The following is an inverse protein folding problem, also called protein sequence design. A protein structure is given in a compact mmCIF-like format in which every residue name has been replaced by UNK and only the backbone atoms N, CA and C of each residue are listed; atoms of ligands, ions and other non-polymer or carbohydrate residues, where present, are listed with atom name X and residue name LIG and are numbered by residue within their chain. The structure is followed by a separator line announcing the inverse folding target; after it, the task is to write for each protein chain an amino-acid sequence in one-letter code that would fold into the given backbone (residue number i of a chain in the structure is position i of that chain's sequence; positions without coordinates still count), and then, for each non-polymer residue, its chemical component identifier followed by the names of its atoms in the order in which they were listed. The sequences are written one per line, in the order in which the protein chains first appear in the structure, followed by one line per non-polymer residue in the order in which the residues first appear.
data_IF_357105187414
#
_entry.id   IF_357105187414
#
_cell.length_a   1.000
_cell.length_b   1.000
_cell.length_c   1.000
_cell.angle_alpha   90.00
_cell.angle_beta   90.00
_cell.angle_gamma   90.00
#
_symmetry.space_group_name_H-M   'P 1'
#
loop_
_entity.id
_entity.type
_entity.pdbx_description
1 polymer ?
#
# COMPACT_ATOMS: atom_id res chain seq x y z
N UNK A 1 15.98 -9.86 -2.56
CA UNK A 1 15.43 -8.81 -3.67
C UNK A 1 14.43 -9.35 -4.52
N UNK A 2 12.95 -8.79 -3.73
CA UNK A 2 11.70 -9.13 -4.14
C UNK A 2 11.44 -8.48 -5.51
N UNK A 3 11.38 -9.52 -6.05
CA UNK A 3 10.63 -8.98 -7.60
C UNK A 3 9.20 -9.80 -7.84
N UNK A 4 8.47 -9.12 -8.56
CA UNK A 4 7.34 -9.03 -8.75
C UNK A 4 7.12 -10.86 -9.43
N UNK A 5 7.68 -11.76 -10.37
CA UNK A 5 7.65 -12.91 -10.09
C UNK A 5 7.68 -13.64 -8.83
N UNK A 6 8.16 -13.54 -7.48
CA UNK A 6 8.23 -13.85 -6.43
C UNK A 6 6.75 -13.41 -6.04
N UNK A 7 6.52 -12.30 -5.99
CA UNK A 7 5.03 -11.63 -5.17
C UNK A 7 3.82 -12.77 -5.66
N UNK A 8 4.09 -12.28 -6.99
CA UNK A 8 2.95 -13.21 -7.66
C UNK A 8 2.77 -14.84 -7.59
N UNK A 9 4.05 -15.15 -7.21
CA UNK A 9 4.28 -16.37 -7.20
C UNK A 9 3.45 -17.05 -5.55
N UNK A 10 3.79 -16.24 -5.01
CA UNK A 10 3.67 -15.97 -3.35
C UNK A 10 1.84 -15.97 -3.07
N UNK A 11 1.13 -14.99 -3.92
CA UNK A 11 -0.30 -15.11 -4.07
C UNK A 11 -0.81 -16.31 -4.46
N UNK A 12 -0.32 -16.61 -5.55
CA UNK A 12 -0.97 -17.46 -6.46
C UNK A 12 -1.00 -18.79 -5.73
N UNK A 13 -0.05 -18.95 -3.96
CA UNK A 13 0.28 -20.60 -3.36
C UNK A 13 -0.69 -20.46 -2.44
N UNK A 14 -1.56 -19.26 -1.89
CA UNK A 14 -2.78 -19.39 -1.10
C UNK A 14 -4.08 -18.97 -1.72
N UNK A 15 -4.07 -17.89 -2.65
CA UNK A 15 -5.14 -17.50 -3.01
C UNK A 15 -5.61 -18.24 -4.32
N UNK A 16 -6.21 -19.25 -4.34
CA UNK A 16 -7.12 -20.50 -5.08
C UNK A 16 -7.85 -19.66 -5.93
N UNK A 17 -8.23 -19.87 -6.86
CA UNK A 17 -9.72 -19.43 -7.73
C UNK A 17 -9.90 -18.10 -7.66
N UNK A 18 -9.17 -17.35 -7.28
CA UNK A 18 -8.82 -15.57 -7.27
C UNK A 18 -8.16 -14.97 -9.06
N UNK A 19 -8.46 -14.66 -9.34
CA UNK A 19 -7.88 -13.37 -10.62
C UNK A 19 -6.94 -12.93 -9.97
N UNK A 20 -5.77 -13.11 -10.39
CA UNK A 20 -4.42 -12.23 -10.01
C UNK A 20 -4.36 -10.85 -11.22
N UNK A 21 -5.51 -11.25 -12.31
CA UNK A 21 -4.71 -10.14 -13.06
C UNK A 21 -4.78 -8.58 -13.28
N UNK A 22 -5.76 -8.37 -12.06
CA UNK A 22 -5.64 -7.11 -11.46
C UNK A 22 -4.31 -6.07 -10.50
N UNK A 23 -3.26 -7.82 -9.89
CA UNK A 23 -2.49 -7.42 -9.03
C UNK A 23 -1.25 -7.28 -9.59
N UNK A 24 -0.90 -7.79 -11.40
CA UNK A 24 0.10 -7.95 -12.55
C UNK A 24 -0.57 -6.20 -13.02
N UNK A 25 -1.43 -5.68 -13.71
CA UNK A 25 -1.66 -4.78 -13.69
C UNK A 25 -1.54 -3.30 -12.45
N UNK A 26 -1.88 -3.95 -11.30
CA UNK A 26 -1.33 -3.07 -10.12
C UNK A 26 0.27 -2.73 -10.39
N UNK A 27 1.46 -3.54 -10.41
CA UNK A 27 2.69 -3.56 -10.43
C UNK A 27 2.92 -2.88 -11.72
N UNK A 28 2.08 -2.93 -12.97
CA UNK A 28 2.75 -2.21 -14.50
C UNK A 28 2.36 -0.82 -13.85
N UNK A 29 1.11 -0.46 -13.37
CA UNK A 29 0.28 0.60 -13.37
C UNK A 29 1.43 1.81 -12.21
N UNK A 30 2.11 0.72 -11.24
CA UNK A 30 3.19 1.57 -9.70
C UNK A 30 4.26 1.32 -10.78
N UNK A 31 4.85 0.62 -11.08
CA UNK A 31 6.02 1.04 -12.06
C UNK A 31 6.31 2.51 -12.69
N UNK A 32 4.97 2.50 -13.91
CA UNK A 32 5.09 3.08 -14.76
C UNK A 32 4.82 4.74 -13.94
N UNK A 33 3.85 4.79 -13.11
CA UNK A 33 3.86 5.95 -12.38
C UNK A 33 4.77 6.59 -11.79
N UNK A 34 5.68 5.60 -11.05
CA UNK A 34 6.86 5.72 -10.32
C UNK A 34 8.14 6.03 -10.73
N UNK A 35 8.40 5.79 -12.44
CA UNK A 35 9.50 5.94 -13.76
C UNK A 35 10.43 6.47 -12.92
N UNK A 36 11.65 6.41 -12.91
CA UNK A 36 12.82 7.27 -12.71
C UNK A 36 12.59 7.58 -11.47
N UNK A 37 11.94 7.18 -10.74
CA UNK A 37 11.69 7.67 -8.95
C UNK A 37 12.44 7.17 -8.16
N UNK A 38 13.42 7.63 -7.08
CA UNK A 38 14.59 6.85 -6.47
C UNK A 38 13.71 6.84 -4.82
N UNK A 39 13.59 6.33 -3.81
CA UNK A 39 13.36 5.66 -2.46
C UNK A 39 14.36 6.56 -1.86
N UNK A 40 14.59 6.76 -0.26
CA UNK A 40 15.50 7.59 0.49
C UNK A 40 16.74 6.87 0.39
N UNK A 41 16.73 5.49 0.04
CA UNK A 41 18.26 5.00 0.29
C UNK A 41 18.55 4.57 -0.98
N UNK A 42 18.35 5.51 -2.17
CA UNK A 42 18.79 5.45 -3.55
C UNK A 42 18.26 4.13 -4.10
N UNK A 43 17.47 3.45 -3.79
CA UNK A 43 17.04 1.90 -4.61
C UNK A 43 15.94 2.70 -5.64
N UNK A 44 15.55 1.94 -6.55
CA UNK A 44 14.36 2.71 -7.23
C UNK A 44 13.14 2.27 -6.41
N UNK A 45 11.88 2.88 -6.22
CA UNK A 45 10.75 3.36 -5.55
C UNK A 45 9.62 2.01 -5.77
N UNK A 46 9.61 1.93 -6.87
CA UNK A 46 9.09 0.51 -7.12
C UNK A 46 9.58 -0.80 -6.46
N UNK A 47 10.93 -0.89 -5.80
CA UNK A 47 11.44 -2.04 -4.90
C UNK A 47 10.43 -2.15 -3.88
N UNK A 48 11.11 -0.47 -3.20
CA UNK A 48 9.91 -0.65 -1.96
C UNK A 48 7.98 -0.69 -1.69
N UNK A 49 7.50 -0.82 -3.36
CA UNK A 49 6.60 -1.01 -2.95
C UNK A 49 5.81 -2.77 -3.42
N UNK A 50 7.11 -3.10 -3.84
CA UNK A 50 7.40 -4.81 -4.32
C UNK A 50 7.64 -5.68 -2.87
N UNK A 51 8.16 -4.94 -1.89
CA UNK A 51 8.62 -5.26 -0.40
C UNK A 51 7.17 -5.11 0.16
N UNK A 52 6.34 -4.11 0.18
CA UNK A 52 5.45 -3.60 1.44
C UNK A 52 4.19 -5.06 0.91
N UNK A 53 3.90 -5.02 -0.56
CA UNK A 53 3.38 -5.71 -1.32
C UNK A 53 3.53 -7.71 -1.04
N UNK A 54 4.94 -7.87 -0.71
CA UNK A 54 5.44 -9.11 -0.56
C UNK A 54 5.44 -9.44 0.60
N UNK A 55 5.52 -8.50 1.86
CA UNK A 55 4.99 -8.82 3.47
C UNK A 55 3.40 -9.60 3.56
N UNK A 56 2.88 -8.09 2.99
CA UNK A 56 1.00 -8.35 2.83
C UNK A 56 1.23 -9.85 1.97
N UNK A 57 1.70 -10.13 1.59
CA UNK A 57 1.81 -11.51 0.88
C UNK A 57 2.07 -12.62 1.95
N UNK A 58 3.13 -12.59 2.43
CA UNK A 58 3.86 -13.37 2.83
C UNK A 58 2.64 -13.27 4.30
N UNK A 59 1.86 -12.33 4.98
CA UNK A 59 0.82 -12.52 5.96
C UNK A 59 -0.66 -13.01 5.58
N UNK A 60 -0.45 -13.85 4.33
CA UNK A 60 -1.45 -14.07 3.62
C UNK A 60 -2.87 -13.48 3.28
N UNK A 61 -2.68 -12.28 3.06
CA UNK A 61 -3.31 -11.27 2.71
C UNK A 61 -4.28 -11.63 1.30
N UNK A 62 -5.47 -10.76 1.50
CA UNK A 62 -6.61 -10.88 0.39
C UNK A 62 -6.29 -9.95 -0.95
N UNK A 63 -6.28 -10.27 -1.73
CA UNK A 63 -5.34 -9.61 -2.78
C UNK A 63 -6.09 -8.31 -3.20
N UNK A 64 -7.13 -7.84 -2.74
CA UNK A 64 -7.43 -5.77 -2.48
C UNK A 64 -6.47 -5.36 -1.96
N UNK A 65 -6.35 -5.77 -0.54
CA UNK A 65 -4.95 -5.49 0.51
C UNK A 65 -3.58 -5.42 -0.39
N UNK A 66 -3.26 -6.40 -1.26
CA UNK A 66 -1.78 -6.47 -1.50
C UNK A 66 -1.37 -5.85 -2.83
N UNK A 67 -2.48 -5.40 -3.56
CA UNK A 67 -2.94 -4.44 -4.40
C UNK A 67 -2.67 -3.21 -3.86
N UNK A 68 -3.22 -2.80 -3.01
CA UNK A 68 -2.80 -1.58 -2.28
C UNK A 68 -1.70 -1.64 -1.53
N UNK A 69 -0.85 -2.26 -1.07
CA UNK A 69 0.45 -1.98 -0.56
C UNK A 69 1.15 -1.34 -1.82
N UNK A 70 0.90 -2.33 -3.21
CA UNK A 70 1.86 -2.17 -4.40
C UNK A 70 1.27 -0.41 -4.69
N UNK A 71 0.02 0.26 -3.96
CA UNK A 71 -0.21 1.43 -4.62
C UNK A 71 -0.32 2.60 -3.96
N UNK A 72 0.46 2.45 -2.94
CA UNK A 72 0.47 2.83 -1.27
C UNK A 72 0.56 4.08 -1.68
N UNK A 73 1.83 4.35 -1.85
CA UNK A 73 2.29 5.82 -2.77
C UNK A 73 2.17 6.72 -3.57
N UNK A 74 1.20 5.92 -4.61
CA UNK A 74 0.38 6.97 -5.72
C UNK A 74 -0.14 8.18 -5.52
N UNK A 75 -1.18 8.09 -4.23
CA UNK A 75 -1.95 9.47 -3.72
C UNK A 75 -1.08 9.98 -3.20
N UNK A 76 -0.03 9.78 -1.96
CA UNK A 76 0.47 10.59 -1.32
C UNK A 76 1.86 11.47 -2.43
N UNK A 77 2.43 10.77 -3.19
CA UNK A 77 3.40 11.09 -4.82
C UNK A 77 2.38 11.77 -5.65
N UNK A 78 1.22 12.22 -5.77
CA UNK A 78 0.16 13.22 -6.97
C UNK A 78 0.19 12.20 -7.95
N UNK A 79 0.42 10.88 -8.56
CA UNK A 79 0.91 10.26 -9.54
C UNK A 79 -0.28 9.41 -10.04
N UNK A 80 -1.25 9.63 -8.97
CA UNK A 80 -2.77 8.96 -9.10
C UNK A 80 -4.13 9.76 -8.64
N UNK A 81 -5.14 9.34 -9.01
CA UNK A 81 -6.51 10.36 -7.98
C UNK A 81 -6.81 9.25 -7.51
N UNK A 82 -7.85 9.01 -6.23
CA UNK A 82 -9.10 7.61 -5.77
C UNK A 82 -9.83 7.91 -6.96
N UNK A 83 -10.56 8.58 -7.80
CA UNK A 83 -11.69 8.12 -8.59
C UNK A 83 -10.44 6.93 -9.66
N UNK A 84 -9.51 7.35 -9.97
CA UNK A 84 -8.72 6.48 -10.74
C UNK A 84 -8.06 5.17 -10.47
N UNK A 85 -7.81 5.29 -8.80
CA UNK A 85 -8.06 3.34 -8.42
C UNK A 85 -9.08 3.16 -8.54
N UNK A 86 -10.36 3.23 -7.70
CA UNK A 86 -11.72 3.07 -7.70
C UNK A 86 -12.36 2.43 -8.92
N UNK A 87 -11.57 3.13 -10.50
CA UNK A 87 -12.52 2.71 -11.69
C UNK A 87 -11.27 1.26 -12.08
N UNK A 88 -9.90 1.33 -11.60
CA UNK A 88 -9.43 0.41 -12.36
C UNK A 88 -8.89 -0.61 -11.68
N UNK A 89 -8.83 -0.53 -10.31
CA UNK A 89 -8.79 -2.07 -9.09
C UNK A 89 -9.79 -1.83 -8.27
N UNK A 90 -10.96 -1.12 -8.29
CA UNK A 90 -12.15 -1.12 -7.57
C UNK A 90 -12.14 -0.27 -5.99
N UNK A 91 -13.33 -0.22 -5.21
CA UNK A 91 -13.79 0.76 -4.25
C UNK A 91 -12.60 0.04 -3.19
N UNK A 92 -12.60 -0.77 -2.73
CA UNK A 92 -11.82 -1.42 -1.57
C UNK A 92 -10.54 -1.06 -1.61
N UNK A 93 -9.78 -1.23 -2.83
CA UNK A 93 -8.64 -0.56 -3.12
C UNK A 93 -8.20 0.50 -2.96
N UNK A 94 -9.22 1.63 -3.42
CA UNK A 94 -9.36 2.71 -3.19
C UNK A 94 -8.99 3.24 -1.56
N UNK A 95 -10.38 2.64 -1.48
CA UNK A 95 -10.33 2.83 0.17
C UNK A 95 -8.88 2.58 0.95
N UNK A 96 -8.55 1.42 0.85
CA UNK A 96 -7.59 1.52 1.44
C UNK A 96 -5.84 1.99 1.38
N UNK A 97 -5.57 2.88 -0.26
CA UNK A 97 -4.52 3.77 -0.33
C UNK A 97 -5.54 4.95 -0.03
N UNK A 98 -6.38 5.32 0.31
CA UNK A 98 -6.90 6.68 0.69
C UNK A 98 -6.65 6.77 2.27
N UNK A 99 -6.94 5.61 2.47
CA UNK A 99 -6.88 5.44 4.09
C UNK A 99 -5.47 5.56 4.38
N UNK A 100 -4.72 4.85 3.90
CA UNK A 100 -2.99 4.81 4.22
C UNK A 100 -2.46 6.64 4.22
N UNK A 101 -2.76 6.76 3.01
CA UNK A 101 -2.41 7.69 3.01
C UNK A 101 -2.59 9.08 3.79
N UNK A 102 -3.77 9.18 4.54
CA UNK A 102 -4.47 10.32 4.96
C UNK A 102 -3.83 9.92 6.94
N UNK A 103 -3.39 8.82 7.14
CA UNK A 103 -2.68 8.38 8.38
C UNK A 103 -1.08 9.13 8.10
N UNK A 104 -0.76 9.06 7.38
CA UNK A 104 0.72 9.49 7.09
C UNK A 104 0.84 11.28 6.69
N UNK A 105 -0.51 11.68 6.25
CA UNK A 105 -0.25 13.17 6.07
C UNK A 105 -0.58 14.02 7.64
N UNK A 106 -0.37 13.03 8.77
CA UNK A 106 -0.40 14.22 10.45
C UNK A 106 0.37 14.75 10.54
N UNK A 107 0.55 15.85 10.58
CA UNK A 107 1.65 16.84 10.90
C UNK A 107 2.11 16.93 12.23
N UNK A 108 3.19 16.47 12.70
CA UNK A 108 4.06 16.18 14.12
C UNK A 108 4.50 17.47 14.69
N UNK A 109 3.52 17.98 15.26
CA UNK A 109 3.58 19.52 15.94
C UNK A 109 3.97 18.83 17.62
N UNK A 110 4.72 18.94 17.91
CA UNK A 110 5.30 18.43 19.39
C UNK A 110 4.17 18.91 20.64
N UNK A 111 3.11 18.03 21.02
CA UNK A 111 2.38 18.26 22.60
C UNK A 111 2.25 16.99 22.46
N UNK A 112 1.97 16.35 23.48
CA UNK A 112 1.02 14.86 23.80
C UNK A 112 -0.11 14.83 23.09
N UNK A 113 -0.80 16.04 22.84
CA UNK A 113 -1.93 16.04 21.89
C UNK A 113 -1.61 15.73 20.78
N UNK A 114 -0.45 15.57 20.27
CA UNK A 114 -0.58 15.01 18.94
C UNK A 114 -0.67 13.58 18.53
N UNK A 115 0.40 13.18 19.82
CA UNK A 115 0.18 11.36 20.15
C UNK A 115 -0.83 11.08 20.08
N UNK A 116 -1.41 11.68 20.81
CA UNK A 116 -2.97 11.51 21.21
C UNK A 116 -4.13 10.88 19.63
N UNK A 117 -3.79 12.67 19.10
CA UNK A 117 -4.43 11.94 18.24
C UNK A 117 -4.13 11.23 16.82
N UNK A 118 -2.99 11.13 16.62
CA UNK A 118 -2.22 10.35 15.69
C UNK A 118 -2.93 8.35 16.30
N UNK A 119 -3.00 8.34 17.41
CA UNK A 119 -3.80 7.08 18.05
C UNK A 119 -5.27 7.03 18.15
N UNK A 120 -5.86 8.52 17.76
CA UNK A 120 -6.92 8.85 17.53
C UNK A 120 -7.20 8.47 15.90
N UNK A 121 -6.49 8.93 15.49
CA UNK A 121 -6.45 8.11 13.39
C UNK A 121 -6.42 7.01 13.35
N UNK A 122 -5.19 6.31 13.88
CA UNK A 122 -5.30 4.99 13.94
C UNK A 122 -6.91 4.33 14.31
N UNK A 123 -6.69 4.42 15.11
CA UNK A 123 -8.40 3.91 16.00
C UNK A 123 -9.62 4.32 14.45
N UNK A 124 -9.55 5.33 14.28
CA UNK A 124 -10.92 5.49 13.17
C UNK A 124 -10.41 4.37 11.81
N UNK A 125 -9.10 5.02 11.54
CA UNK A 125 -8.90 3.89 10.27
C UNK A 125 -8.84 2.49 10.27
N UNK A 126 -8.06 2.12 11.70
CA UNK A 126 -8.84 0.87 12.30
C UNK A 126 -10.23 0.44 12.74
N UNK A 127 -11.58 1.07 12.51
CA UNK A 127 -12.46 1.10 12.84
C UNK A 127 -13.09 1.14 11.62
N UNK A 128 -12.97 1.28 10.43
CA UNK A 128 -13.68 1.39 9.58
C UNK A 128 -13.09 -0.05 8.39
N UNK A 129 -11.95 0.08 8.24
CA UNK A 129 -11.35 -1.31 7.53
C UNK A 129 -9.77 -1.64 8.34
N UNK A 130 -9.66 -2.72 8.73
CA UNK A 130 -8.41 -3.26 9.17
C UNK A 130 -7.30 -3.53 8.72
N UNK A 131 -7.36 -3.51 7.04
CA UNK A 131 -6.27 -3.76 6.03
C UNK A 131 -5.39 -2.41 5.83
N UNK A 132 -6.29 -1.46 6.11
CA UNK A 132 -5.68 -0.11 6.26
C UNK A 132 -4.67 0.03 7.01
N UNK A 133 -4.57 -0.54 8.49
CA UNK A 133 -3.56 -0.62 9.31
C UNK A 133 -2.60 -1.31 9.04
N UNK A 134 -3.14 -2.64 8.30
CA UNK A 134 -1.85 -3.92 8.36
C UNK A 134 -0.81 -3.01 7.15
N UNK A 135 -1.60 -2.86 5.98
CA UNK A 135 -0.79 -1.72 5.10
C UNK A 135 0.28 -1.06 5.60
N UNK A 136 -0.08 0.29 5.91
CA UNK A 136 0.70 1.26 7.04
C UNK A 136 1.57 0.49 8.07
N UNK A 137 1.39 -0.47 8.63
CA UNK A 137 2.49 -1.30 9.33
C UNK A 137 3.29 -1.93 8.69
N UNK A 138 3.03 -2.56 7.04
CA UNK A 138 4.28 -3.08 6.75
C UNK A 138 4.63 -2.15 6.05
N UNK A 139 4.16 -0.79 5.48
CA UNK A 139 5.03 0.12 4.94
C UNK A 139 6.17 1.01 5.99
N UNK A 140 5.82 0.84 7.21
CA UNK A 140 6.79 1.12 7.96
C UNK A 140 7.49 0.46 8.71
N UNK A 141 7.37 -0.82 8.40
CA UNK A 141 8.29 -2.00 8.56
C UNK A 141 9.66 -1.94 7.57
N UNK A 142 9.47 -1.42 6.40
CA UNK A 142 10.77 -1.25 5.23
C UNK A 142 11.05 0.25 5.14
N UNK A 143 10.12 1.55 5.30
CA UNK A 143 10.54 2.73 5.77
C UNK A 143 11.70 2.71 7.39
N UNK A 144 12.02 1.59 7.92
CA UNK A 144 13.06 1.22 9.06
C UNK A 144 14.20 0.72 9.17
#
# INVERSE_FOLDING_TARGET
MHDFKGLYSLAASYLHGVDLAPLKAAYEFAADRHAGKLHACGEPYIQHLLEVASILAAMKMDRETIIAGLLHGTLKEGVATIPELEKRFGHDVANIVDGTTKITNVQYNSKLASQAENIRKLFLAMGADIRVLLVRLADRLQDM
#
